data_IF_168822335824
#
_entry.id   IF_168822335824
#
_cell.length_a   1.000
_cell.length_b   1.000
_cell.length_c   1.000
_cell.angle_alpha   90.00
_cell.angle_beta   90.00
_cell.angle_gamma   90.00
#
_symmetry.space_group_name_H-M   'P 1'
#
loop_
_entity.id
_entity.type
_entity.pdbx_description
1 polymer ?
#
# COMPACT_ATOMS: atom_id res chain seq x y z
N UNK A 1 -32.54 -24.11 -31.45
CA UNK A 1 -33.44 -24.86 -30.73
C UNK A 1 -34.72 -24.36 -30.43
N UNK A 2 -36.01 -25.31 -30.36
CA UNK A 2 -37.13 -25.45 -30.04
C UNK A 2 -37.20 -25.10 -28.44
N UNK A 3 -37.78 -24.65 -27.50
CA UNK A 3 -38.15 -24.50 -26.47
C UNK A 3 -39.18 -25.22 -26.19
N UNK A 4 -39.51 -25.93 -24.89
CA UNK A 4 -40.50 -27.15 -24.29
C UNK A 4 -40.67 -28.28 -25.43
N UNK A 5 -40.16 -28.32 -26.22
CA UNK A 5 -40.60 -29.51 -27.13
C UNK A 5 -40.58 -31.26 -26.66
N UNK A 6 -39.90 -31.16 -25.43
CA UNK A 6 -38.89 -32.07 -24.52
C UNK A 6 -39.17 -31.85 -23.02
N UNK A 7 -39.30 -32.52 -22.34
CA UNK A 7 -39.00 -32.17 -21.32
C UNK A 7 -37.40 -32.79 -20.59
N UNK A 8 -36.68 -31.51 -20.45
CA UNK A 8 -35.27 -31.10 -20.13
C UNK A 8 -34.82 -32.04 -19.05
N UNK A 9 -33.71 -32.19 -18.86
CA UNK A 9 -33.14 -32.50 -17.14
C UNK A 9 -33.17 -31.46 -16.30
N UNK A 10 -33.07 -30.10 -16.95
CA UNK A 10 -32.95 -28.75 -16.27
C UNK A 10 -33.74 -28.02 -17.05
N UNK A 11 -34.82 -26.70 -16.64
CA UNK A 11 -35.12 -25.86 -16.85
C UNK A 11 -34.28 -25.00 -18.10
N UNK A 12 -34.82 -23.70 -18.50
CA UNK A 12 -34.05 -22.85 -19.37
C UNK A 12 -33.52 -22.15 -19.13
N UNK A 13 -34.17 -21.72 -17.64
CA UNK A 13 -33.39 -20.24 -17.21
C UNK A 13 -32.25 -20.66 -15.96
N UNK A 14 -31.83 -22.26 -15.62
CA UNK A 14 -30.95 -22.64 -15.27
C UNK A 14 -30.20 -23.34 -15.98
N UNK A 15 -30.52 -23.64 -17.41
CA UNK A 15 -29.27 -23.74 -18.53
C UNK A 15 -28.79 -22.74 -19.32
N UNK A 16 -29.25 -21.40 -19.02
CA UNK A 16 -28.97 -20.00 -19.38
C UNK A 16 -27.92 -19.83 -18.09
N UNK A 17 -28.48 -19.90 -16.99
CA UNK A 17 -27.71 -19.69 -15.47
C UNK A 17 -26.64 -20.09 -15.69
N UNK A 18 -25.95 -21.74 -16.65
CA UNK A 18 -24.82 -22.46 -15.89
C UNK A 18 -24.23 -22.25 -17.76
N UNK A 19 -24.75 -21.53 -18.54
CA UNK A 19 -23.93 -21.08 -19.77
C UNK A 19 -23.06 -19.93 -19.50
N UNK A 20 -24.07 -19.24 -18.58
CA UNK A 20 -23.18 -17.81 -17.76
C UNK A 20 -22.15 -18.25 -16.73
N UNK A 21 -22.33 -18.97 -16.29
CA UNK A 21 -21.21 -19.54 -15.27
C UNK A 21 -20.02 -20.25 -15.78
N UNK A 22 -20.00 -21.31 -16.77
CA UNK A 22 -18.85 -22.15 -17.61
C UNK A 22 -18.40 -20.77 -18.32
N UNK A 23 -18.52 -19.93 -18.71
CA UNK A 23 -18.41 -18.52 -20.02
C UNK A 23 -17.42 -18.09 -18.71
N UNK A 24 -18.00 -17.53 -17.57
CA UNK A 24 -17.27 -16.73 -16.65
C UNK A 24 -15.91 -17.81 -15.57
N UNK A 25 -16.30 -19.38 -15.74
CA UNK A 25 -14.94 -19.87 -15.45
C UNK A 25 -14.36 -20.39 -16.36
N UNK A 26 -14.47 -19.76 -17.85
CA UNK A 26 -13.42 -20.22 -18.64
C UNK A 26 -12.06 -20.08 -18.29
N UNK A 27 -10.97 -20.52 -17.78
CA UNK A 27 -10.02 -20.12 -17.21
C UNK A 27 -8.72 -20.46 -18.05
N UNK A 28 -8.86 -20.66 -19.14
CA UNK A 28 -7.41 -20.67 -19.88
C UNK A 28 -7.36 -21.25 -21.68
N UNK A 29 -8.68 -21.38 -22.07
CA UNK A 29 -8.73 -21.25 -23.70
C UNK A 29 -9.21 -20.93 -24.27
N UNK A 30 -10.00 -19.58 -23.59
CA UNK A 30 -10.34 -18.20 -24.45
C UNK A 30 -9.54 -16.86 -24.65
N UNK A 31 -9.00 -16.54 -25.28
CA UNK A 31 -8.18 -15.06 -25.86
C UNK A 31 -9.12 -14.05 -24.92
N UNK A 32 -8.68 -13.21 -24.02
CA UNK A 32 -9.38 -12.74 -23.17
C UNK A 32 -9.61 -13.32 -22.03
N UNK A 33 -10.11 -14.30 -21.77
CA UNK A 33 -10.51 -14.84 -20.21
C UNK A 33 -9.44 -15.16 -19.13
N UNK A 34 -8.08 -15.45 -19.51
CA UNK A 34 -6.96 -16.13 -18.84
C UNK A 34 -6.84 -15.05 -17.68
N UNK A 35 -7.20 -15.26 -16.29
CA UNK A 35 -6.91 -15.08 -15.09
C UNK A 35 -8.41 -13.90 -14.39
N UNK A 36 -9.73 -14.25 -15.14
CA UNK A 36 -10.70 -13.82 -14.73
C UNK A 36 -11.39 -13.96 -13.94
N UNK A 37 -11.00 -15.42 -13.29
CA UNK A 37 -11.48 -15.94 -12.40
C UNK A 37 -10.25 -15.77 -10.77
N UNK A 38 -11.42 -15.33 -9.96
CA UNK A 38 -10.42 -15.32 -8.65
C UNK A 38 -9.66 -16.57 -8.26
N UNK A 39 -8.63 -16.30 -7.63
CA UNK A 39 -7.76 -17.50 -7.04
C UNK A 39 -6.82 -17.19 -6.14
N UNK A 40 -6.71 -18.31 -5.60
CA UNK A 40 -6.17 -18.23 -3.80
C UNK A 40 -4.66 -16.82 -4.10
N UNK A 41 -3.95 -16.49 -2.75
CA UNK A 41 -3.04 -15.82 -2.95
C UNK A 41 -3.33 -14.35 -2.67
N UNK A 42 -2.72 -13.69 -2.75
CA UNK A 42 -2.83 -12.13 -1.89
C UNK A 42 -2.92 -11.19 -3.18
N UNK A 43 -2.55 -11.77 -4.09
CA UNK A 43 -2.55 -10.03 -5.30
C UNK A 43 -3.95 -10.21 -5.85
N UNK A 44 -4.27 -8.61 -5.40
CA UNK A 44 -5.53 -7.83 -5.42
C UNK A 44 -5.99 -8.05 -7.30
N UNK A 45 -5.39 -7.89 -7.91
CA UNK A 45 -4.94 -7.42 -9.35
C UNK A 45 -4.83 -8.55 -10.36
N UNK A 46 -5.07 -10.03 -9.62
CA UNK A 46 -4.61 -11.09 -9.90
C UNK A 46 -5.73 -11.26 -11.76
N UNK A 47 -5.10 -11.65 -12.88
CA UNK A 47 -5.60 -11.70 -13.78
C UNK A 47 -6.39 -10.23 -14.84
N UNK A 48 -6.60 -9.27 -14.09
CA UNK A 48 -6.94 -7.73 -14.58
C UNK A 48 -5.75 -7.02 -14.66
N UNK A 49 -4.57 -7.39 -14.10
CA UNK A 49 -3.24 -6.70 -15.75
C UNK A 49 -3.21 -6.30 -16.36
N UNK A 50 -3.22 -5.58 -16.98
CA UNK A 50 -2.44 -5.64 -18.32
C UNK A 50 -1.27 -4.62 -18.71
N UNK A 51 -0.46 -5.14 -19.30
CA UNK A 51 1.15 -4.32 -19.54
C UNK A 51 0.75 -3.23 -20.82
N UNK A 52 0.98 -1.88 -19.80
CA UNK A 52 0.81 -0.67 -20.88
C UNK A 52 1.98 -1.04 -21.96
N UNK A 53 3.23 -1.66 -22.39
CA UNK A 53 3.99 -1.60 -23.26
C UNK A 53 3.67 -2.44 -24.16
N UNK A 54 3.18 -3.76 -23.66
CA UNK A 54 3.24 -4.73 -25.15
C UNK A 54 1.67 -5.07 -25.13
N UNK A 55 0.75 -4.49 -24.28
CA UNK A 55 -0.82 -4.70 -24.27
C UNK A 55 -1.09 -6.36 -23.76
N UNK A 56 -0.13 -6.98 -23.71
CA UNK A 56 -0.53 -8.44 -23.08
C UNK A 56 -0.90 -8.28 -21.74
N UNK A 57 -1.85 -9.14 -20.72
CA UNK A 57 -2.59 -9.61 -19.63
C UNK A 57 -0.73 -9.95 -18.99
N UNK A 58 -0.84 -9.25 -17.72
CA UNK A 58 0.97 -9.90 -16.81
C UNK A 58 0.26 -10.25 -15.86
N UNK A 59 1.16 -11.27 -15.57
CA UNK A 59 1.51 -12.87 -14.36
C UNK A 59 1.36 -12.02 -13.29
N UNK A 60 1.03 -12.92 -11.98
CA UNK A 60 1.23 -12.97 -10.62
C UNK A 60 2.12 -13.63 -10.41
N UNK A 61 3.47 -12.93 -9.71
CA UNK A 61 4.60 -14.03 -9.09
C UNK A 61 4.29 -13.52 -7.84
N UNK A 62 4.23 -14.79 -6.89
CA UNK A 62 4.41 -14.44 -5.41
C UNK A 62 5.90 -14.53 -4.58
N UNK A 63 6.50 -13.36 -4.02
CA UNK A 63 7.66 -13.72 -3.68
C UNK A 63 7.20 -13.23 -2.12
N UNK A 64 8.18 -14.17 -1.11
CA UNK A 64 8.40 -14.19 0.30
C UNK A 64 9.33 -13.17 0.91
N UNK A 65 8.53 -12.15 1.08
CA UNK A 65 9.25 -10.68 1.88
C UNK A 65 9.49 -10.50 3.79
N UNK A 66 10.25 -11.10 4.09
CA UNK A 66 10.13 -11.43 5.35
C UNK A 66 9.22 -12.03 6.04
N UNK A 67 8.30 -12.00 6.52
CA UNK A 67 7.06 -13.17 6.99
C UNK A 67 6.00 -12.89 6.67
N UNK A 68 5.93 -12.04 5.26
CA UNK A 68 4.60 -11.85 4.36
C UNK A 68 4.90 -12.22 2.69
N UNK A 69 4.12 -12.85 2.26
CA UNK A 69 3.78 -13.30 0.70
C UNK A 69 3.39 -11.53 0.46
N UNK A 70 4.03 -11.35 -0.82
CA UNK A 70 4.16 -10.32 -1.52
C UNK A 70 3.84 -10.25 -3.12
N UNK A 71 2.85 -10.06 -3.83
CA UNK A 71 2.40 -10.19 -5.12
C UNK A 71 3.69 -9.39 -6.16
N UNK A 72 4.29 -9.62 -7.17
CA UNK A 72 4.56 -9.75 -8.46
C UNK A 72 3.85 -9.21 -9.70
N UNK A 73 3.26 -8.69 -10.03
CA UNK A 73 2.74 -8.07 -11.76
C UNK A 73 3.88 -8.22 -12.75
N UNK A 74 4.24 -9.20 -13.61
CA UNK A 74 5.18 -9.76 -14.16
C UNK A 74 4.82 -9.75 -15.45
N UNK A 75 5.32 -8.60 -16.83
CA UNK A 75 4.62 -9.63 -18.15
C UNK A 75 5.83 -10.18 -18.50
N UNK A 76 5.44 -11.24 -18.67
CA UNK A 76 6.18 -12.41 -19.72
C UNK A 76 5.44 -12.66 -20.76
N UNK A 77 5.09 -12.02 -21.52
CA UNK A 77 4.67 -12.15 -23.23
C UNK A 77 6.16 -12.07 -24.03
N UNK A 78 6.71 -11.51 -23.72
CA UNK A 78 8.29 -11.53 -24.99
C UNK A 78 9.30 -12.87 -24.20
N UNK A 79 9.06 -13.30 -22.70
CA UNK A 79 9.74 -14.26 -22.55
C UNK A 79 9.43 -15.99 -23.11
N UNK A 80 8.01 -15.76 -22.96
CA UNK A 80 7.44 -16.88 -23.21
C UNK A 80 7.47 -17.04 -25.08
N UNK A 81 6.84 -15.95 -25.71
CA UNK A 81 6.70 -16.42 -27.15
C UNK A 81 7.85 -16.05 -28.35
N UNK A 82 9.03 -15.26 -27.36
CA UNK A 82 10.02 -15.05 -27.90
C UNK A 82 11.45 -15.34 -27.20
N UNK A 83 11.48 -15.77 -26.00
CA UNK A 83 12.75 -15.85 -26.09
C UNK A 83 13.37 -14.52 -24.78
N UNK A 84 12.95 -14.00 -24.65
CA UNK A 84 13.15 -12.56 -24.36
C UNK A 84 13.50 -11.70 -22.93
N UNK A 85 13.74 -10.80 -22.16
CA UNK A 85 13.88 -10.47 -21.54
C UNK A 85 12.12 -9.81 -21.29
N UNK A 86 11.85 -10.23 -20.04
CA UNK A 86 10.32 -9.66 -19.31
C UNK A 86 10.47 -8.34 -19.55
N UNK A 87 9.07 -7.45 -20.01
CA UNK A 87 8.74 -6.08 -20.44
C UNK A 87 8.98 -5.41 -19.25
N UNK A 88 8.05 -5.63 -18.20
CA UNK A 88 7.93 -4.81 -16.70
C UNK A 88 7.76 -5.92 -15.77
N UNK A 89 8.15 -5.42 -14.64
CA UNK A 89 8.17 -6.55 -13.32
C UNK A 89 8.06 -5.58 -12.04
N UNK A 90 6.47 -5.25 -11.62
CA UNK A 90 5.98 -4.02 -10.54
C UNK A 90 5.67 -4.84 -9.15
N UNK A 91 6.46 -4.59 -8.54
CA UNK A 91 5.74 -4.63 -6.70
C UNK A 91 4.17 -4.47 -6.94
N UNK A 92 3.39 -5.32 -6.52
CA UNK A 92 1.89 -5.45 -6.64
C UNK A 92 1.26 -4.79 -5.17
N UNK A 93 2.22 -4.71 -4.24
CA UNK A 93 1.78 -4.63 -3.23
C UNK A 93 1.16 -2.64 -3.13
N UNK A 94 1.85 -1.72 -3.40
CA UNK A 94 1.63 -0.49 -3.30
C UNK A 94 0.65 0.02 -4.30
N UNK A 95 0.49 -0.63 -5.95
CA UNK A 95 -0.11 -1.02 -6.51
C UNK A 95 -1.98 -1.14 -6.12
N UNK A 96 -1.60 -2.38 -5.24
CA UNK A 96 -2.97 -3.17 -4.50
C UNK A 96 -3.65 -2.13 -3.51
N UNK A 97 -2.73 -1.77 -2.80
CA UNK A 97 -3.30 -0.28 -1.22
C UNK A 97 -3.83 0.95 -2.50
N UNK A 98 -3.10 1.20 -3.72
CA UNK A 98 -3.76 2.15 -4.34
C UNK A 98 -5.06 2.22 -4.95
N UNK A 99 -5.19 0.93 -5.13
CA UNK A 99 -6.65 0.85 -6.18
C UNK A 99 -7.61 0.14 -5.12
N UNK A 100 -6.92 -0.15 -3.72
CA UNK A 100 -7.93 -0.75 -2.80
C UNK A 100 -8.69 1.25 -2.66
N UNK A 101 -7.74 2.16 -2.15
CA UNK A 101 -8.06 3.50 -1.54
C UNK A 101 -8.72 3.80 -3.10
N UNK A 102 -8.76 4.17 -4.03
CA UNK A 102 -9.16 4.17 -5.58
C UNK A 102 -10.39 3.76 -5.20
N UNK A 103 -10.65 2.72 -5.11
CA UNK A 103 -12.46 1.91 -5.06
C UNK A 103 -13.05 2.64 -3.82
N UNK A 104 -12.65 2.50 -2.74
CA UNK A 104 -13.05 3.55 -1.33
C UNK A 104 -13.52 4.01 -1.86
N UNK A 105 -12.84 5.34 -2.15
CA UNK A 105 -13.08 6.77 -2.31
C UNK A 105 -14.22 6.81 -4.13
N UNK A 106 -14.31 6.38 -4.77
CA UNK A 106 -15.37 6.22 -5.86
C UNK A 106 -16.58 5.26 -5.64
N UNK A 107 -16.68 3.79 -4.71
CA UNK A 107 -17.70 2.94 -4.61
C UNK A 107 -18.29 3.88 -3.58
N UNK A 108 -17.90 3.97 -2.56
CA UNK A 108 -18.73 4.34 -1.52
C UNK A 108 -19.53 5.74 -1.95
N UNK A 109 -19.32 6.74 -1.83
CA UNK A 109 -20.59 7.99 -2.53
C UNK A 109 -21.63 7.37 -3.35
N UNK A 110 -21.61 6.39 -4.38
CA UNK A 110 -21.48 6.07 -5.76
C UNK A 110 -22.47 5.02 -5.10
N UNK A 111 -22.65 4.10 -4.28
CA UNK A 111 -23.07 3.03 -4.05
C UNK A 111 -24.75 4.17 -3.07
N UNK A 112 -24.07 4.59 -2.07
CA UNK A 112 -25.01 6.01 -1.84
C UNK A 112 -26.14 6.30 -2.44
N UNK A 113 -25.79 6.42 -3.32
CA UNK A 113 -26.58 7.64 -4.70
C UNK A 113 -28.10 6.08 -5.31
N UNK A 114 -27.40 5.30 -5.17
CA UNK A 114 -27.85 4.26 -6.22
C UNK A 114 -28.56 3.55 -5.39
N UNK A 115 -28.35 3.34 -3.54
CA UNK A 115 -29.57 3.05 -2.70
C UNK A 115 -30.60 3.71 -2.69
N UNK A 116 -30.20 5.42 -2.32
CA UNK A 116 -31.00 6.46 -2.58
C UNK A 116 -32.25 6.11 -3.87
N UNK A 117 -31.62 5.92 -4.75
CA UNK A 117 -32.49 5.80 -6.29
C UNK A 117 -33.11 4.76 -6.22
N UNK A 118 -32.86 3.65 -5.93
CA UNK A 118 -33.67 2.56 -5.74
C UNK A 118 -34.65 2.35 -4.20
N UNK A 119 -34.33 3.56 -3.19
CA UNK A 119 -35.58 3.61 -2.61
C UNK A 119 -36.66 4.26 -2.92
N UNK A 120 -36.24 5.11 -3.79
CA UNK A 120 -37.53 6.28 -4.44
C UNK A 120 -37.94 5.50 -5.55
N UNK A 121 -37.41 4.10 -6.27
CA UNK A 121 -38.39 4.04 -7.10
C UNK A 121 -39.28 2.59 -6.59
N UNK A 122 -38.91 2.34 -5.48
CA UNK A 122 -39.62 1.07 -4.41
C UNK A 122 -40.68 2.15 -3.71
N UNK A 123 -40.31 3.24 -3.51
CA UNK A 123 -41.35 4.09 -3.10
C UNK A 123 -42.41 4.44 -3.58
N UNK A 124 -42.30 5.02 -5.13
CA UNK A 124 -43.16 4.76 -6.06
C UNK A 124 -43.75 3.84 -6.45
N UNK A 125 -43.26 2.62 -6.50
CA UNK A 125 -44.29 1.82 -7.08
C UNK A 125 -45.09 1.32 -6.10
N UNK A 126 -44.74 1.42 -4.49
CA UNK A 126 -45.73 1.18 -4.05
C UNK A 126 -46.94 2.33 -3.95
N UNK A 127 -46.72 3.65 -3.61
CA UNK A 127 -47.66 4.67 -4.54
C UNK A 127 -48.34 4.54 -5.15
N UNK A 128 -47.91 3.93 -6.35
CA UNK A 128 -49.16 3.79 -7.88
C UNK A 128 -49.56 2.25 -7.13
N UNK A 129 -48.97 1.23 -6.64
CA UNK A 129 -49.98 0.22 -6.27
C UNK A 129 -50.93 0.56 -5.82
N UNK A 130 -50.80 1.32 -4.41
CA UNK A 130 -51.92 2.27 -3.36
C UNK A 130 -53.27 2.46 -4.18
N UNK A 131 -52.40 3.88 -5.19
CA UNK A 131 -53.22 4.65 -6.23
C UNK A 131 -54.48 3.35 -6.50
N UNK A 132 -53.60 2.41 -7.16
CA UNK A 132 -54.54 1.08 -8.19
C UNK A 132 -55.65 0.58 -7.36
N UNK A 133 -55.12 0.17 -6.05
CA UNK A 133 -56.07 -0.79 -4.91
C UNK A 133 -57.08 0.67 -4.41
N UNK A 134 -56.80 1.62 -4.21
CA UNK A 134 -57.93 2.38 -4.02
C UNK A 134 -58.85 2.88 -4.65
N UNK A 135 -58.75 3.08 -6.32
CA UNK A 135 -59.59 3.32 -6.96
C UNK A 135 -60.46 2.02 -7.51
N UNK A 136 -59.68 0.64 -7.02
CA UNK A 136 -60.60 -0.79 -7.19
C UNK A 136 -61.52 -0.69 -5.87
N UNK A 137 -61.36 0.15 -4.77
CA UNK A 137 -62.41 -0.12 -3.75
C UNK A 137 -63.44 1.12 -3.71
N UNK A 138 -63.27 1.97 -4.33
CA UNK A 138 -63.57 3.39 -4.66
C UNK A 138 -65.05 2.38 -5.95
N UNK A 139 -64.82 1.80 -6.53
CA UNK A 139 -65.68 1.06 -7.41
C UNK A 139 -66.64 -0.27 -6.67
N UNK A 140 -65.80 -0.75 -6.30
CA UNK A 140 -66.40 -1.99 -5.61
C UNK A 140 -67.58 -0.99 -4.60
N UNK A 141 -67.40 0.13 -3.77
CA UNK A 141 -68.01 1.01 -2.95
C UNK A 141 -69.27 1.41 -3.74
N UNK A 142 -68.98 2.30 -4.70
CA UNK A 142 -70.12 2.31 -6.09
C UNK A 142 -71.15 1.53 -6.25
N UNK A 143 -70.54 -0.10 -6.48
CA UNK A 143 -71.25 -0.95 -7.45
C UNK A 143 -72.39 -1.78 -6.17
N UNK A 144 -71.82 -2.02 -4.51
CA UNK A 144 -72.43 -1.80 -3.71
C UNK A 144 -73.52 -1.11 -3.19
N UNK A 145 -73.44 0.26 -3.46
CA UNK A 145 -74.51 1.59 -3.53
C UNK A 145 -75.42 1.72 -4.59
N UNK A 146 -74.52 1.06 -5.42
CA UNK A 146 -75.52 0.83 -6.28
C UNK A 146 -76.75 -0.14 -6.49
N UNK A 147 -76.49 -1.34 -6.15
CA UNK A 147 -77.09 -2.09 -5.83
C UNK A 147 -78.06 -2.34 -4.77
N UNK A 148 -77.36 -1.57 -3.76
CA UNK A 148 -78.46 -1.02 -2.75
C UNK A 148 -79.76 -0.25 -3.43
N UNK A 149 -79.53 0.43 -4.29
CA UNK A 149 -80.97 1.68 -4.06
C UNK A 149 -81.38 0.65 -5.47
N UNK A 150 -81.01 0.06 -6.03
CA UNK A 150 -81.84 -1.29 -6.89
C UNK A 150 -82.42 -2.20 -6.16
N UNK A 151 -82.33 -2.27 -5.29
CA UNK A 151 -82.90 -3.42 -4.37
C UNK A 151 -84.17 -2.12 -3.61
N UNK A 152 -83.54 -1.10 -2.86
CA UNK A 152 -84.59 -0.49 -2.60
C UNK A 152 -85.80 0.74 -3.09
N UNK A 153 -85.70 0.57 -4.47
CA UNK A 153 -86.39 0.65 -5.62
C UNK A 153 -87.35 -0.26 -5.99
N UNK A 154 -87.18 -1.19 -5.74
CA UNK A 154 -88.37 -2.83 -6.28
C UNK A 154 -89.64 -2.22 -5.69
N UNK A 155 -90.42 -2.79 -6.46
CA UNK A 155 -92.10 -3.08 -5.39
C UNK A 155 -91.84 -4.23 -4.97
N UNK A 156 -92.35 -4.42 -3.55
CA UNK A 156 -92.26 -5.43 -2.94
C UNK A 156 -93.19 -6.59 -3.42
N UNK A 157 -94.09 -5.98 -4.27
CA UNK A 157 -94.96 -7.51 -5.18
C UNK A 157 -94.14 -8.23 -6.36
N UNK A 158 -92.83 -7.77 -6.71
CA UNK A 158 -91.99 -8.64 -7.47
C UNK A 158 -91.14 -9.78 -6.91
N UNK A 159 -91.69 -10.06 -5.55
CA UNK A 159 -90.86 -10.89 -4.84
C UNK A 159 -89.50 -11.45 -5.28
N UNK A 160 -89.88 -12.71 -6.54
CA UNK A 160 -88.14 -12.85 -7.17
C UNK A 160 -87.55 -11.87 -7.33
N UNK A 161 -88.14 -10.93 -8.22
CA UNK A 161 -87.07 -9.40 -8.39
C UNK A 161 -86.56 -9.28 -7.12
N UNK A 162 -87.24 -8.93 -6.11
CA UNK A 162 -86.64 -8.38 -5.17
C UNK A 162 -85.38 -9.31 -4.41
N UNK A 163 -85.58 -10.44 -4.37
CA UNK A 163 -84.74 -11.94 -3.90
C UNK A 163 -83.59 -11.59 -4.35
N UNK A 164 -83.60 -11.44 -5.90
CA UNK A 164 -82.65 -11.70 -6.72
C UNK A 164 -81.52 -10.41 -6.55
N UNK A 165 -82.13 -9.21 -6.07
CA UNK A 165 -81.51 -7.78 -6.31
C UNK A 165 -80.98 -8.11 -4.56
N UNK A 166 -81.67 -8.54 -3.67
CA UNK A 166 -80.68 -8.83 -2.26
C UNK A 166 -79.69 -9.46 -2.33
N UNK A 167 -79.88 -10.70 -3.03
CA UNK A 167 -79.08 -11.59 -3.20
C UNK A 167 -77.33 -10.81 -4.31
N UNK A 168 -77.74 -10.20 -5.19
CA UNK A 168 -76.74 -9.09 -5.82
C UNK A 168 -75.67 -8.22 -4.79
N UNK A 169 -77.20 -7.74 -4.17
CA UNK A 169 -76.65 -6.82 -3.14
C UNK A 169 -75.59 -7.15 -1.89
N UNK A 170 -75.92 -8.16 -1.30
CA UNK A 170 -75.43 -9.24 -0.51
C UNK A 170 -73.77 -9.47 -1.12
N UNK A 171 -73.84 -9.69 -2.56
CA UNK A 171 -72.44 -10.09 -2.60
C UNK A 171 -71.78 -9.25 -3.04
N UNK A 172 -72.03 -8.22 -3.48
CA UNK A 172 -71.20 -6.92 -3.29
C UNK A 172 -71.18 -6.00 -2.16
N UNK A 173 -71.43 -6.37 -1.14
CA UNK A 173 -71.57 -6.30 0.24
C UNK A 173 -69.74 -7.09 0.52
N UNK A 174 -70.15 -8.82 0.95
CA UNK A 174 -69.16 -9.51 0.69
C UNK A 174 -67.59 -9.16 -0.18
N UNK A 175 -67.87 -8.73 -1.51
CA UNK A 175 -66.94 -8.29 -2.48
C UNK A 175 -66.16 -6.87 -1.68
N UNK A 176 -67.05 -5.80 -1.38
CA UNK A 176 -66.37 -4.87 -0.93
C UNK A 176 -65.70 -5.09 0.60
N UNK A 177 -66.31 -5.74 1.45
CA UNK A 177 -65.68 -6.46 2.76
C UNK A 177 -64.08 -6.72 2.15
N UNK A 178 -64.35 -8.57 1.51
CA UNK A 178 -62.90 -8.58 0.78
C UNK A 178 -62.26 -8.02 1.04
N UNK A 179 -61.97 -7.10 -0.20
CA UNK A 179 -60.97 -6.15 -0.87
C UNK A 179 -61.04 -5.03 0.21
N UNK A 180 -61.65 -4.47 1.10
CA UNK A 180 -61.26 -3.28 2.38
C UNK A 180 -60.53 -4.41 3.01
N UNK A 181 -60.38 -5.48 3.97
CA UNK A 181 -59.22 -6.29 4.31
C UNK A 181 -58.06 -6.75 3.73
N UNK A 182 -58.33 -7.12 2.62
CA UNK A 182 -57.18 -7.28 1.62
C UNK A 182 -56.06 -5.99 1.83
N UNK A 183 -56.90 -5.19 1.15
CA UNK A 183 -55.92 -3.77 0.87
C UNK A 183 -55.61 -3.24 2.68
N UNK A 184 -56.22 -3.62 3.40
CA UNK A 184 -55.76 -3.00 5.12
C UNK A 184 -54.46 -3.93 5.31
N UNK A 185 -54.67 -5.35 4.72
CA UNK A 185 -53.09 -6.10 4.72
C UNK A 185 -52.15 -5.52 4.02
N UNK A 186 -52.39 -5.20 2.79
CA UNK A 186 -50.98 -4.86 1.95
C UNK A 186 -50.55 -3.15 2.53
N UNK A 187 -51.65 -2.81 3.18
CA UNK A 187 -51.40 -1.30 3.46
C UNK A 187 -50.40 -1.51 4.95
N UNK A 188 -50.26 -2.20 5.63
CA UNK A 188 -49.70 -2.43 6.66
C UNK A 188 -48.70 -3.61 6.46
N UNK A 189 -48.55 -4.34 5.31
CA UNK A 189 -47.40 -4.66 4.35
C UNK A 189 -46.16 -3.51 4.07
N UNK A 190 -47.21 -2.81 3.04
CA UNK A 190 -46.23 -1.40 2.67
C UNK A 190 -45.53 -0.64 3.86
N UNK A 191 -46.33 -0.47 5.08
CA UNK A 191 -45.58 0.12 5.50
C UNK A 191 -44.31 -0.04 6.11
N UNK A 192 -44.51 -1.91 6.76
CA UNK A 192 -43.29 -2.47 6.70
C UNK A 192 -42.70 -2.07 6.34
N UNK A 193 -42.12 -2.14 4.84
CA UNK A 193 -41.28 -1.99 3.77
C UNK A 193 -41.00 -1.12 3.46
N UNK A 194 -41.86 0.05 3.75
CA UNK A 194 -41.24 1.79 4.03
C UNK A 194 -40.88 2.23 5.32
N UNK A 195 -40.69 0.77 6.00
CA UNK A 195 -40.28 1.35 7.41
C UNK A 195 -38.94 2.28 7.37
N UNK A 196 -38.51 2.86 8.25
CA UNK A 196 -37.63 3.98 8.54
C UNK A 196 -36.00 2.92 8.85
N UNK A 197 -36.42 2.28 9.15
CA UNK A 197 -35.04 1.16 9.95
C UNK A 197 -34.95 0.41 9.05
N UNK A 198 -35.89 -0.30 7.94
CA UNK A 198 -35.61 -0.90 6.61
C UNK A 198 -34.55 0.23 5.59
N UNK A 199 -35.16 1.35 6.33
CA UNK A 199 -34.46 2.49 4.98
C UNK A 199 -32.96 2.39 5.30
N UNK A 200 -32.83 2.96 7.05
CA UNK A 200 -31.42 3.18 7.79
C UNK A 200 -30.55 1.55 7.45
N UNK A 201 -31.16 0.49 7.57
CA UNK A 201 -30.29 -1.01 7.06
C UNK A 201 -29.70 -0.72 5.59
N UNK A 202 -30.54 -0.44 4.53
CA UNK A 202 -30.02 -0.39 2.86
C UNK A 202 -28.55 0.59 2.92
N UNK A 203 -28.94 1.68 3.67
CA UNK A 203 -28.08 2.94 4.11
C UNK A 203 -26.93 2.53 5.07
N UNK A 204 -27.15 1.74 5.97
CA UNK A 204 -26.14 0.96 6.50
C UNK A 204 -25.24 0.25 5.26
N UNK A 205 -25.70 -0.65 4.81
CA UNK A 205 -24.96 -1.33 3.97
C UNK A 205 -24.02 -1.21 2.77
N UNK A 206 -24.64 0.16 2.01
CA UNK A 206 -23.79 0.49 1.35
C UNK A 206 -22.96 1.82 2.12
N UNK A 207 -22.93 2.45 3.45
CA UNK A 207 -22.17 2.47 4.16
C UNK A 207 -20.82 1.43 4.41
N UNK A 208 -21.48 0.53 4.56
CA UNK A 208 -20.48 -0.52 5.06
C UNK A 208 -19.08 -1.53 3.83
N UNK A 209 -19.09 -0.67 2.97
CA UNK A 209 -18.60 -1.43 2.05
C UNK A 209 -16.90 -1.24 2.42
N UNK A 210 -16.49 0.10 3.16
CA UNK A 210 -15.55 0.08 3.76
C UNK A 210 -14.94 -0.62 5.00
N UNK A 211 -16.27 -1.26 5.50
CA UNK A 211 -15.96 -2.21 6.80
C UNK A 211 -16.00 -3.65 6.05
N UNK A 212 -16.66 -4.10 4.93
CA UNK A 212 -16.56 -5.22 4.46
C UNK A 212 -15.01 -5.60 3.84
N UNK A 213 -14.67 -4.39 3.09
CA UNK A 213 -13.20 -4.55 2.12
C UNK A 213 -12.14 -4.76 3.35
N UNK A 214 -12.26 -3.60 4.46
CA UNK A 214 -11.24 -4.17 5.21
C UNK A 214 -11.16 -4.81 5.93
N UNK A 215 -12.37 -5.67 6.39
CA UNK A 215 -12.43 -6.85 7.31
C UNK A 215 -11.11 -7.73 7.12
N UNK A 216 -10.41 -7.89 7.83
CA UNK A 216 -9.10 -9.27 8.09
C UNK A 216 -10.34 -10.36 8.20
N UNK A 217 -11.01 -10.90 7.82
CA UNK A 217 -11.78 -12.20 7.69
C UNK A 217 -12.25 -12.83 6.59
N UNK A 218 -12.03 -11.73 5.94
CA UNK A 218 -12.53 -11.40 4.68
C UNK A 218 -11.46 -12.17 3.78
N UNK A 219 -11.87 -13.60 2.80
CA UNK A 219 -10.63 -14.24 2.06
C UNK A 219 -10.19 -13.25 1.04
N UNK A 220 -8.79 -13.32 0.29
CA UNK A 220 -8.15 -12.56 -0.59
C UNK A 220 -9.27 -13.19 -2.18
N UNK A 221 -9.36 -14.29 -1.92
CA UNK A 221 -10.66 -14.30 -3.29
C UNK A 221 -11.77 -13.42 -3.43
N UNK A 222 -12.47 -13.43 -2.11
CA UNK A 222 -13.58 -12.71 -2.32
C UNK A 222 -12.90 -11.19 -2.44
N UNK A 223 -11.78 -10.60 -1.92
CA UNK A 223 -11.63 -9.53 -2.20
C UNK A 223 -11.92 -9.20 -3.96
N UNK A 224 -11.38 -10.18 -4.35
CA UNK A 224 -10.92 -9.87 -5.77
C UNK A 224 -12.19 -9.90 -6.75
N UNK A 225 -13.40 -11.23 -6.26
CA UNK A 225 -14.58 -11.60 -6.99
C UNK A 225 -15.10 -9.91 -6.66
N UNK A 226 -15.66 -9.49 -5.50
CA UNK A 226 -15.72 -8.12 -5.29
C UNK A 226 -15.37 -7.04 -6.30
N UNK A 227 -13.78 -6.78 -6.56
CA UNK A 227 -13.03 -6.06 -7.22
C UNK A 227 -13.47 -6.82 -8.98
N UNK A 228 -13.98 -7.70 -8.82
CA UNK A 228 -14.02 -8.34 -10.70
C UNK A 228 -15.08 -7.23 -11.15
N UNK A 229 -16.19 -7.21 -10.09
CA UNK A 229 -17.63 -6.84 -10.95
C UNK A 229 -17.40 -5.17 -11.05
N UNK A 230 -16.48 -4.07 -10.40
CA UNK A 230 -16.07 -3.05 -10.51
C UNK A 230 -15.14 -2.77 -11.60
N UNK A 231 -14.16 -3.22 -11.53
CA UNK A 231 -12.99 -3.19 -12.31
C UNK A 231 -13.37 -3.95 -13.64
N UNK A 232 -12.62 -3.55 -14.97
CA UNK A 232 -12.68 -4.72 -16.06
C UNK A 232 -11.57 -4.69 -16.24
N UNK A 233 -10.17 -3.81 -16.36
CA UNK A 233 -8.89 -4.12 -16.49
C UNK A 233 -8.24 -2.89 -15.46
N UNK A 234 -6.89 -3.02 -15.07
CA UNK A 234 -5.58 -2.41 -14.83
C UNK A 234 -4.75 -2.17 -15.81
N UNK A 235 -4.46 -1.29 -16.68
CA UNK A 235 -3.17 -1.22 -16.88
C UNK A 235 -1.96 -0.18 -16.56
N UNK A 236 -0.99 -1.15 -16.20
CA UNK A 236 0.33 -0.73 -15.99
C UNK A 236 1.57 -0.43 -16.88
N UNK A 237 2.39 1.05 -16.28
CA UNK A 237 3.08 1.50 -16.78
C UNK A 237 4.38 1.22 -16.34
N UNK A 238 5.79 0.86 -15.94
CA UNK A 238 6.95 0.94 -15.07
C UNK A 238 7.73 2.46 -15.66
N UNK A 239 7.80 3.09 -15.56
CA UNK A 239 8.59 4.39 -15.41
C UNK A 239 9.53 4.82 -13.84
N UNK A 240 9.67 6.34 -14.25
CA UNK A 240 10.20 6.42 -12.27
C UNK A 240 9.42 6.34 -11.54
N UNK A 241 7.79 6.58 -12.04
CA UNK A 241 6.72 6.01 -11.21
C UNK A 241 6.20 5.10 -12.19
N UNK A 242 4.58 4.68 -11.15
CA UNK A 242 4.31 3.23 -11.69
C UNK A 242 3.05 4.56 -11.94
N UNK A 243 2.52 4.20 -13.58
CA UNK A 243 1.40 4.97 -13.96
C UNK A 243 0.68 3.77 -13.95
N UNK A 244 -0.69 3.75 -13.46
CA UNK A 244 -1.89 2.73 -13.32
C UNK A 244 -2.92 3.79 -13.93
N UNK A 245 -3.24 3.20 -15.00
CA UNK A 245 -5.03 3.54 -15.58
C UNK A 245 -5.85 2.06 -15.06
N UNK A 246 -6.91 2.54 -14.51
CA UNK A 246 -7.98 1.64 -13.80
C UNK A 246 -8.84 2.02 -15.14
N UNK A 247 -9.45 1.16 -15.92
CA UNK A 247 -10.90 0.81 -16.57
C UNK A 247 -12.26 0.26 -16.03
N UNK A 248 -13.03 1.15 -15.06
CA UNK A 248 -14.51 0.39 -15.03
C UNK A 248 -15.24 -0.47 -15.70
N UNK A 249 -15.99 -1.07 -15.33
CA UNK A 249 -17.21 -1.84 -15.85
C UNK A 249 -18.10 -0.97 -16.32
N UNK A 250 -18.39 0.65 -15.83
CA UNK A 250 -19.11 1.80 -16.67
C UNK A 250 -18.44 2.00 -17.51
N UNK A 251 -17.60 1.95 -18.15
CA UNK A 251 -16.52 2.66 -19.09
C UNK A 251 -16.11 3.72 -18.48
N UNK A 252 -15.65 4.45 -17.32
CA UNK A 252 -15.29 5.49 -16.56
C UNK A 252 -13.81 4.94 -16.39
N UNK A 253 -12.86 5.53 -17.00
CA UNK A 253 -11.33 5.17 -16.61
C UNK A 253 -10.75 6.20 -15.63
N UNK A 254 -9.96 6.23 -15.11
CA UNK A 254 -9.46 7.21 -13.80
C UNK A 254 -7.66 6.13 -14.20
N UNK A 255 -6.86 7.42 -14.45
CA UNK A 255 -5.31 7.13 -13.62
C UNK A 255 -4.96 7.89 -12.75
N UNK A 256 -3.77 6.82 -12.37
CA UNK A 256 -3.16 7.18 -10.54
C UNK A 256 -1.58 7.52 -11.05
N UNK A 257 -0.77 7.81 -10.17
CA UNK A 257 0.66 7.77 -9.86
C UNK A 257 0.90 6.84 -8.61
N UNK A 258 1.38 6.02 -8.45
CA UNK A 258 2.15 5.33 -7.41
C UNK A 258 4.21 5.13 -7.67
N UNK A 259 4.22 5.71 -6.74
CA UNK A 259 5.87 5.44 -6.13
C UNK A 259 6.58 4.29 -5.82
N UNK A 260 7.31 4.10 -7.16
CA UNK A 260 8.00 2.86 -7.11
C UNK A 260 8.84 2.87 -5.78
N UNK A 261 8.79 1.28 -5.27
CA UNK A 261 10.03 1.03 -4.20
C UNK A 261 11.26 1.66 -4.23
N UNK A 262 12.16 1.99 -3.88
CA UNK A 262 13.30 2.51 -3.88
C UNK A 262 14.13 1.37 -3.94
N UNK A 263 15.23 0.70 -5.14
CA UNK A 263 16.21 -0.38 -5.23
C UNK A 263 16.60 -0.54 -4.22
N UNK A 264 16.91 -1.78 -3.37
CA UNK A 264 17.71 -2.30 -2.27
C UNK A 264 19.13 -1.31 -2.10
N UNK A 265 19.73 -1.17 -3.28
CA UNK A 265 21.05 -0.71 -3.42
C UNK A 265 21.11 0.99 -3.13
N UNK A 266 20.10 1.59 -3.65
CA UNK A 266 19.85 2.93 -2.86
C UNK A 266 19.34 3.03 -1.47
N UNK A 267 18.52 2.09 -0.97
CA UNK A 267 18.62 1.46 0.51
C UNK A 267 19.34 1.30 1.25
N UNK A 268 20.58 0.81 0.97
CA UNK A 268 21.65 0.60 1.44
C UNK A 268 22.30 1.98 2.02
N UNK A 269 22.45 2.53 0.33
CA UNK A 269 23.44 3.73 0.47
C UNK A 269 23.34 4.07 1.89
N UNK A 270 24.78 4.52 2.68
CA UNK A 270 24.99 5.30 3.41
C UNK A 270 24.54 6.99 3.09
N UNK A 271 23.68 7.71 4.01
CA UNK A 271 23.31 8.98 3.51
C UNK A 271 24.41 9.76 3.53
N UNK A 272 24.05 10.96 2.68
CA UNK A 272 25.15 11.74 2.22
C UNK A 272 25.56 12.68 3.62
N UNK A 273 24.93 13.40 3.77
CA UNK A 273 24.82 13.93 5.44
C UNK A 273 25.70 13.16 6.53
N UNK A 274 25.54 11.60 6.72
CA UNK A 274 26.30 10.98 7.51
C UNK A 274 27.64 10.43 7.12
N UNK A 275 28.00 10.61 5.67
CA UNK A 275 29.43 10.81 5.02
C UNK A 275 30.01 12.22 4.59
N UNK A 276 29.33 12.83 4.74
CA UNK A 276 30.16 14.36 5.32
C UNK A 276 30.41 14.59 6.94
N UNK A 277 29.97 14.00 7.81
CA UNK A 277 29.87 14.04 8.94
C UNK A 277 31.53 12.83 9.43
N UNK A 278 30.88 11.74 9.02
CA UNK A 278 32.42 10.89 9.00
C UNK A 278 33.87 11.91 8.30
N UNK A 279 33.43 12.31 6.86
CA UNK A 279 34.64 12.86 6.49
C UNK A 279 35.07 14.38 7.53
N UNK A 280 34.71 14.97 8.37
CA UNK A 280 34.66 16.12 9.54
C UNK A 280 35.49 15.64 10.49
N UNK A 281 34.45 14.41 10.99
CA UNK A 281 35.29 13.80 12.28
C UNK A 281 36.71 13.25 12.23
N UNK A 282 36.69 12.53 10.72
CA UNK A 282 37.97 12.28 10.18
C UNK A 282 39.47 13.04 10.51
N UNK A 283 38.69 14.38 11.09
CA UNK A 283 39.86 15.56 11.07
C UNK A 283 40.45 15.52 12.33
N UNK A 284 39.80 15.03 13.52
CA UNK A 284 40.37 15.50 14.62
C UNK A 284 40.14 13.96 15.24
N UNK A 285 39.69 12.86 14.74
CA UNK A 285 38.94 11.33 15.39
C UNK A 285 39.29 10.00 14.75
N UNK A 286 40.09 9.20 15.34
CA UNK A 286 40.23 8.23 15.00
C UNK A 286 38.82 7.23 14.52
N UNK A 287 38.51 6.56 13.38
CA UNK A 287 37.76 5.87 12.98
C UNK A 287 37.16 4.85 14.13
N UNK A 288 37.50 4.59 15.08
CA UNK A 288 36.84 3.98 16.33
C UNK A 288 35.90 5.44 17.44
N UNK A 289 36.78 6.26 17.32
CA UNK A 289 35.99 8.02 18.28
C UNK A 289 35.20 8.09 16.84
N UNK A 290 35.25 8.19 15.55
CA UNK A 290 34.14 8.59 14.96
C UNK A 290 33.04 7.70 14.71
N UNK A 291 32.82 6.39 14.93
CA UNK A 291 31.81 5.69 15.45
C UNK A 291 30.90 5.91 16.17
N UNK A 292 32.10 5.71 17.74
CA UNK A 292 31.39 6.36 18.83
C UNK A 292 30.95 7.67 18.92
N UNK A 293 31.23 8.90 18.29
CA UNK A 293 30.58 9.80 17.89
C UNK A 293 29.27 9.98 17.39
N UNK A 294 29.74 9.11 15.95
CA UNK A 294 28.07 8.86 15.64
C UNK A 294 26.90 8.33 15.89
N UNK A 295 27.06 6.71 16.92
CA UNK A 295 26.06 6.90 17.64
C UNK A 295 26.04 8.08 18.96
N UNK A 296 26.95 8.12 19.50
CA UNK A 296 26.28 9.83 20.14
C UNK A 296 25.24 10.42 19.70
N UNK A 297 25.60 11.14 18.52
CA UNK A 297 24.55 12.08 17.77
C UNK A 297 23.56 11.05 16.92
N UNK A 298 23.10 9.88 17.37
CA UNK A 298 22.06 9.37 17.33
C UNK A 298 22.26 9.02 15.66
N UNK A 299 22.90 9.12 15.01
CA UNK A 299 22.91 7.91 13.50
C UNK A 299 22.81 6.77 13.84
N UNK A 300 22.03 6.46 12.92
CA UNK A 300 21.81 4.56 12.35
C UNK A 300 22.46 4.61 11.19
N UNK A 301 22.55 3.45 10.91
CA UNK A 301 22.84 2.69 9.69
C UNK A 301 21.42 1.68 9.07
N UNK A 302 21.45 1.86 7.93
CA UNK A 302 20.09 1.58 7.43
C UNK A 302 19.30 0.59 7.60
N UNK A 303 19.80 -0.34 8.85
CA UNK A 303 19.15 -1.40 9.48
C UNK A 303 18.56 -1.55 10.73
N UNK A 304 18.65 0.37 10.99
CA UNK A 304 18.54 0.84 12.46
C UNK A 304 19.65 0.34 13.85
N UNK A 305 20.95 -0.44 12.91
CA UNK A 305 22.02 -0.73 14.50
C UNK A 305 23.08 0.49 13.98
N UNK A 306 23.67 0.50 15.08
CA UNK A 306 24.85 1.45 15.41
C UNK A 306 25.75 1.61 14.86
N UNK A 307 26.88 1.98 14.59
CA UNK A 307 27.71 2.24 14.00
C UNK A 307 29.48 1.54 14.46
N UNK A 308 30.08 0.85 13.86
CA UNK A 308 31.33 -0.06 14.68
C UNK A 308 32.42 0.79 13.87
N UNK A 309 33.99 0.64 14.22
CA UNK A 309 34.57 0.66 13.72
C UNK A 309 34.70 0.22 12.33
N UNK A 310 34.69 -1.07 11.68
CA UNK A 310 34.95 -1.68 10.57
C UNK A 310 33.61 -1.18 10.19
N UNK A 311 32.50 -1.09 10.40
CA UNK A 311 31.07 0.07 9.79
C UNK A 311 31.90 1.18 9.21
N UNK A 312 32.73 1.99 9.70
CA UNK A 312 33.04 3.48 9.20
C UNK A 312 34.73 3.48 8.46
N UNK A 313 35.11 2.27 8.64
CA UNK A 313 36.38 1.86 7.80
C UNK A 313 35.96 1.28 6.31
N UNK A 314 34.95 0.49 6.30
CA UNK A 314 33.65 0.24 4.53
C UNK A 314 33.52 1.65 4.71
N UNK A 315 32.90 2.60 5.31
CA UNK A 315 32.46 3.75 4.61
C UNK A 315 33.20 4.28 3.84
N UNK A 316 34.27 4.66 4.62
CA UNK A 316 35.71 5.61 4.46
C UNK A 316 35.97 5.13 2.67
N UNK A 317 36.30 3.55 2.51
CA UNK A 317 36.94 3.07 1.17
C UNK A 317 35.85 2.92 0.66
N UNK A 318 34.64 2.70 0.64
CA UNK A 318 33.89 3.21 -0.48
C UNK A 318 33.42 4.08 -1.15
N UNK A 319 33.36 5.61 -0.16
CA UNK A 319 33.48 6.99 -0.99
C UNK A 319 34.98 7.11 -0.81
N UNK A 320 35.68 6.43 -1.18
CA UNK A 320 37.17 7.21 -0.67
C UNK A 320 37.86 8.44 0.07
N UNK A 321 37.02 8.36 0.87
CA UNK A 321 37.62 9.19 2.02
C UNK A 321 38.96 9.20 2.46
N UNK A 322 40.10 10.49 2.92
CA UNK A 322 40.95 9.76 2.98
C UNK A 322 41.25 9.67 5.10
N UNK A 323 41.82 8.59 5.29
CA UNK A 323 42.18 8.45 6.48
C UNK A 323 43.19 9.27 7.11
N UNK A 324 42.39 9.61 8.70
CA UNK A 324 43.28 10.24 9.21
C UNK A 324 44.74 9.93 9.03
N UNK A 325 45.66 8.93 9.14
CA UNK A 325 46.87 8.71 8.86
C UNK A 325 47.11 9.47 7.81
N UNK A 326 46.53 9.36 6.24
CA UNK A 326 47.14 10.06 5.20
C UNK A 326 46.42 11.37 5.42
N UNK A 327 45.59 11.98 6.32
CA UNK A 327 45.32 13.90 6.52
C UNK A 327 46.37 14.36 7.28
N UNK A 328 46.95 13.31 8.23
CA UNK A 328 47.98 13.55 9.14
C UNK A 328 49.57 13.74 8.62
N UNK A 329 49.67 12.64 7.88
CA UNK A 329 50.80 12.45 6.78
C UNK A 329 51.21 13.32 5.94
N UNK A 330 49.60 13.86 5.22
CA UNK A 330 50.04 15.54 4.35
C UNK A 330 49.95 16.37 5.28
N UNK A 331 49.83 16.89 6.42
CA UNK A 331 50.08 17.46 7.42
C UNK A 331 51.81 18.16 7.85
N UNK A 332 52.18 16.66 7.09
CA UNK A 332 54.16 17.02 7.36
C UNK A 332 54.24 16.30 8.90
N UNK A 333 52.95 15.59 9.39
CA UNK A 333 53.79 14.61 10.58
C UNK A 333 54.16 13.17 10.65
N UNK A 334 55.57 13.39 11.51
CA UNK A 334 56.12 12.28 10.78
C UNK A 334 55.63 10.67 12.20
N UNK A 335 56.67 9.69 11.79
CA UNK A 335 56.35 8.50 12.39
C UNK A 335 57.49 8.34 13.29
N UNK A 336 57.41 7.82 14.30
CA UNK A 336 58.39 7.40 15.32
C UNK A 336 59.72 7.03 14.82
N UNK A 337 60.01 6.25 13.69
CA UNK A 337 60.94 5.76 13.43
C UNK A 337 61.81 7.40 12.45
N UNK A 338 60.82 8.04 11.64
CA UNK A 338 61.43 9.26 11.14
C UNK A 338 61.97 10.40 12.14
N UNK A 339 61.23 10.72 13.04
CA UNK A 339 61.61 11.33 14.07
C UNK A 339 62.59 11.05 15.10
N UNK A 340 62.59 9.40 15.46
CA UNK A 340 63.83 8.79 15.62
C UNK A 340 65.91 8.99 14.85
N UNK A 341 65.17 8.74 13.79
CA UNK A 341 66.73 8.86 13.25
C UNK A 341 66.63 10.56 13.52
N UNK A 342 65.97 11.44 13.17
CA UNK A 342 65.84 12.64 13.12
C UNK A 342 66.97 13.25 14.61
N UNK A 343 66.46 12.57 15.30
CA UNK A 343 66.60 13.16 16.84
C UNK A 343 68.13 12.26 17.51
N UNK A 344 68.51 11.16 16.96
CA UNK A 344 69.39 10.03 17.20
C UNK A 344 69.19 9.32 18.88
N UNK A 345 67.99 8.87 18.48
CA UNK A 345 67.15 8.22 19.49
C UNK A 345 66.47 7.06 19.46
N UNK A 346 66.15 6.00 20.01
CA UNK A 346 65.20 4.61 19.83
C UNK A 346 63.74 4.96 19.44
N UNK A 347 63.36 4.35 18.41
CA UNK A 347 61.43 4.97 18.28
C UNK A 347 61.21 4.47 19.56
N UNK A 348 61.05 3.97 20.62
CA UNK A 348 60.52 3.59 22.07
C UNK A 348 60.80 4.96 22.52
N UNK A 349 61.98 5.27 22.65
CA UNK A 349 62.32 6.81 23.26
C UNK A 349 60.90 7.92 23.16
N UNK A 350 60.76 8.06 21.91
CA UNK A 350 59.71 8.90 20.80
C UNK A 350 58.35 8.30 21.53
N UNK A 351 57.73 6.85 21.86
CA UNK A 351 56.67 6.70 21.85
C UNK A 351 56.63 7.16 23.75
N UNK A 352 57.30 6.85 24.83
CA UNK A 352 57.83 7.28 25.93
C UNK A 352 57.52 8.95 25.92
N UNK A 353 58.54 9.62 24.92
CA UNK A 353 58.32 11.13 25.08
C UNK A 353 56.81 11.76 25.19
N UNK A 354 56.08 10.78 23.35
CA UNK A 354 55.02 11.34 23.12
C UNK A 354 53.66 11.32 24.74
N UNK A 355 54.09 10.20 25.49
CA UNK A 355 53.23 9.63 26.67
C UNK A 355 53.53 10.59 27.45
N UNK A 356 54.46 10.88 28.08
CA UNK A 356 54.61 12.10 28.93
C UNK A 356 54.67 13.73 28.66
N UNK A 357 53.76 13.70 27.12
CA UNK A 357 53.44 15.11 26.48
C UNK A 357 54.78 15.94 25.97
N UNK A 358 55.72 15.46 26.21
CA UNK A 358 57.25 15.70 25.51
C UNK A 358 57.41 16.28 24.15
N UNK A 359 56.63 15.29 23.28
CA UNK A 359 56.38 15.60 22.23
C UNK A 359 54.87 15.71 22.06
N UNK A 360 54.33 16.17 20.79
CA UNK A 360 53.15 16.12 20.91
C UNK A 360 52.39 15.42 19.53
N UNK A 361 51.63 14.16 20.37
CA UNK A 361 51.03 13.31 19.78
C UNK A 361 49.68 12.91 19.02
N UNK A 362 49.63 12.93 17.94
CA UNK A 362 48.18 12.79 16.96
C UNK A 362 48.40 11.38 16.94
N UNK A 363 47.07 10.92 17.32
CA UNK A 363 46.72 9.40 17.27
C UNK A 363 45.39 9.04 16.27
N UNK A 364 45.74 8.14 15.32
CA UNK A 364 45.21 7.90 13.81
C UNK A 364 44.70 6.59 14.07
N UNK A 365 44.54 5.23 15.28
CA UNK A 365 44.48 4.09 14.90
C UNK A 365 44.03 3.47 16.67
N UNK A 366 44.14 2.37 16.49
CA UNK A 366 43.95 1.67 18.00
C UNK A 366 45.47 1.31 18.37
N UNK A 367 46.14 1.62 20.16
CA UNK A 367 47.31 1.07 20.28
C UNK A 367 47.89 2.61 20.05
N UNK A 368 49.57 2.05 20.27
CA UNK A 368 50.54 2.99 20.22
C UNK A 368 50.56 3.74 17.96
N UNK A 369 49.67 3.43 17.81
CA UNK A 369 49.76 4.01 16.38
C UNK A 369 49.37 5.28 16.27
N UNK A 370 49.96 6.13 16.77
CA UNK A 370 50.49 8.11 16.52
C UNK A 370 50.97 8.01 15.23
N UNK A 371 50.90 9.65 15.61
CA UNK A 371 52.40 10.47 14.51
C UNK A 371 52.65 11.52 15.47
N UNK A 372 54.08 12.05 14.85
CA UNK A 372 54.38 13.30 15.76
C UNK A 372 54.57 14.26 14.96
N UNK A 373 54.29 15.40 15.64
CA UNK A 373 54.33 16.83 15.45
C UNK A 373 56.28 16.99 14.82
N UNK A 374 56.23 17.49 13.56
CA UNK A 374 57.98 17.91 13.47
C UNK A 374 58.56 18.89 14.20
N UNK A 375 59.40 18.46 14.79
CA UNK A 375 60.60 19.21 15.84
C UNK A 375 61.62 19.39 14.53
N UNK A 376 61.44 20.93 14.66
CA UNK A 376 62.48 21.60 13.05
C UNK A 376 63.55 21.21 13.89
N UNK A 377 64.40 22.16 13.43
CA UNK A 377 66.17 22.09 13.41
C UNK A 377 66.26 22.27 14.90
N UNK A 378 66.44 20.94 15.76
CA UNK A 378 66.67 21.48 17.50
C UNK A 378 67.35 20.34 17.88
N UNK A 379 68.42 21.01 18.47
CA UNK A 379 69.66 19.52 19.23
C UNK A 379 68.49 19.06 20.48
N UNK A 380 69.01 18.10 20.77
CA UNK A 380 68.40 17.22 21.77
C UNK A 380 69.68 17.36 23.15
N UNK A 381 69.33 17.99 24.10
CA UNK A 381 69.96 17.48 24.77
C UNK A 381 69.12 16.56 26.13
N UNK A 382 70.10 15.58 26.06
CA UNK A 382 69.59 14.47 26.79
C UNK A 382 69.42 15.06 28.07
N UNK A 383 68.48 14.46 28.67
CA UNK A 383 68.08 14.11 30.47
C UNK A 383 68.96 13.95 31.20
N UNK A 384 69.53 13.44 32.27
CA UNK A 384 70.14 12.72 32.84
C UNK A 384 69.15 12.21 34.08
N UNK A 385 69.19 10.59 33.79
CA UNK A 385 68.40 9.80 34.90
C UNK A 385 69.10 9.91 36.55
N UNK A 386 69.03 10.28 37.40
CA UNK A 386 70.05 9.91 38.64
C UNK A 386 68.95 10.00 40.01
N UNK A 387 69.79 9.21 40.98
CA UNK A 387 69.26 8.30 41.70
C UNK A 387 68.13 9.00 42.89
N UNK A 388 68.75 10.73 43.18
CA UNK A 388 68.16 11.83 43.80
C UNK A 388 67.66 12.68 42.39
N UNK A 389 68.16 12.98 41.16
CA UNK A 389 67.29 13.82 40.63
C UNK A 389 67.29 13.52 39.18
N UNK A 390 66.08 13.65 38.48
CA UNK A 390 66.32 13.56 37.54
C UNK A 390 65.93 15.01 36.37
N UNK A 391 66.66 15.13 35.64
CA UNK A 391 66.61 16.36 34.55
C UNK A 391 65.83 15.80 33.08
N UNK A 392 64.57 16.56 32.92
CA UNK A 392 64.17 16.01 31.91
C UNK A 392 64.42 16.53 30.19
N UNK A 393 64.42 15.24 29.43
CA UNK A 393 65.31 15.90 28.02
C UNK A 393 64.86 17.54 27.47
N UNK A 394 65.56 18.35 26.81
CA UNK A 394 64.82 19.55 26.52
C UNK A 394 65.74 19.58 24.73
N UNK A 395 64.63 20.67 24.36
CA UNK A 395 64.66 21.00 22.63
C UNK A 395 65.44 21.86 22.65
N UNK A 396 66.79 22.52 22.34
CA UNK A 396 67.41 23.69 22.15
C UNK A 396 67.13 24.01 20.51
N UNK A 397 66.74 25.15 19.92
CA UNK A 397 66.51 25.40 18.79
C UNK A 397 68.58 25.75 18.36
N UNK A 398 68.25 24.63 17.11
CA UNK A 398 70.13 24.84 16.91
C UNK A 398 70.23 26.03 16.04
N UNK A 399 71.52 27.08 16.76
CA UNK A 399 71.70 28.23 16.28
C UNK A 399 72.07 28.06 15.05
N UNK A 400 72.03 28.82 14.21
CA UNK A 400 71.91 29.12 12.80
C UNK A 400 73.26 29.66 12.69
N UNK A 401 74.21 28.80 12.19
CA UNK A 401 75.55 29.70 12.39
C UNK A 401 75.85 30.43 10.99
N UNK A 402 75.49 31.65 11.15
CA UNK A 402 75.53 32.83 10.19
C UNK A 402 76.35 33.73 10.77
N UNK A 403 77.97 33.62 10.65
CA UNK A 403 79.23 35.11 10.79
C UNK A 403 80.16 34.01 10.20
N UNK A 404 80.29 34.24 8.86
CA UNK A 404 80.78 35.51 8.67
C UNK A 404 82.69 35.46 8.06
N UNK A 405 82.55 35.45 6.84
CA UNK A 405 83.85 35.20 6.34
C UNK A 405 83.94 36.48 5.15
N UNK A 406 84.65 37.48 5.37
CA UNK A 406 85.04 38.60 4.58
C UNK A 406 85.68 37.98 3.27
#
# INVERSE_FOLDING_TARGET
MIRDAHVGYIDWDEFERNQVTLRQSATNFCDGARGAMPREGVGLLQGRVICGICGKRMRVRYQRVASALEPYYVCLAAAAHHADKPCQSIHGRDVDTAISALLLQTVAPAAIEVALAVEDEIAGRVEQADAMRTKQLERARYDAELARRRYMNVDPANRMVADALEADWNARLRQLDSLQQEHERQRKADQRLLADEARARIRALAADFSVVWNDKRIESVERKRMLGLLIEDVTLIKAEQIAVHVRFRGGQTTSLMVDKRKPIALIRKTLTEIVAKIDELLETCSDRQVAARLNELGYKNWRGESFTHKKVINIRNAYKLKSRFTRLRERGMLTANELAAQLGVCPTTIYQWGQSGFLRQHRYGNLHRCLFEPVGNVVLVKGQGGRYSSTAPTLTPAQSATQGAM
#
